data_IF_327569224109
#
_entry.id   IF_327569224109
#
_cell.length_a   1.000
_cell.length_b   1.000
_cell.length_c   1.000
_cell.angle_alpha   90.00
_cell.angle_beta   90.00
_cell.angle_gamma   90.00
#
_symmetry.space_group_name_H-M   'P 1'
#
loop_
_entity.id
_entity.type
_entity.pdbx_description
1 polymer ?
#
# COMPACT_ATOMS: atom_id res chain seq x y z
N UNK A 1 15.37 40.54 -20.81
CA UNK A 1 14.02 40.00 -20.23
C UNK A 1 13.54 38.74 -20.06
N UNK A 2 13.74 38.09 -19.57
CA UNK A 2 13.64 36.50 -19.31
C UNK A 2 12.31 36.04 -18.66
N UNK A 3 10.94 35.72 -19.05
CA UNK A 3 9.94 35.12 -18.55
C UNK A 3 10.10 33.45 -18.14
N UNK A 4 10.06 33.25 -17.37
CA UNK A 4 9.93 31.89 -16.76
C UNK A 4 8.79 31.78 -16.78
N UNK A 5 8.16 30.79 -17.34
CA UNK A 5 6.72 29.80 -17.15
C UNK A 5 6.80 28.96 -16.43
N UNK A 6 6.32 29.20 -15.19
CA UNK A 6 6.31 28.22 -13.83
C UNK A 6 5.03 27.17 -13.91
N UNK A 7 4.97 25.56 -14.70
CA UNK A 7 4.23 24.81 -14.60
C UNK A 7 4.04 24.27 -12.80
N UNK A 8 2.72 25.15 -12.67
CA UNK A 8 2.36 24.32 -11.61
C UNK A 8 1.66 23.06 -11.50
N UNK A 9 2.48 21.90 -10.44
CA UNK A 9 2.02 20.37 -11.05
C UNK A 9 0.78 20.48 -9.66
N UNK A 10 -0.52 19.92 -10.28
CA UNK A 10 -1.32 19.47 -9.19
C UNK A 10 -1.50 18.18 -8.81
N UNK A 11 -0.37 18.09 -7.68
CA UNK A 11 -0.43 16.84 -7.08
C UNK A 11 -2.21 16.89 -5.97
N UNK A 12 -3.18 16.14 -6.93
CA UNK A 12 -4.42 15.97 -5.99
C UNK A 12 -4.39 15.21 -4.91
N UNK A 13 -3.94 15.44 -3.63
CA UNK A 13 -4.28 14.55 -2.74
C UNK A 13 -5.52 13.83 -2.61
N UNK A 14 -5.37 12.47 -2.42
CA UNK A 14 -6.66 11.63 -2.44
C UNK A 14 -6.41 11.79 -0.56
N UNK A 15 -7.14 12.40 0.18
CA UNK A 15 -7.65 12.46 1.33
C UNK A 15 -8.55 11.25 1.28
N UNK A 16 -8.23 10.46 1.96
CA UNK A 16 -8.98 8.66 2.17
C UNK A 16 -9.93 9.60 3.46
N UNK A 17 -11.17 10.12 3.61
CA UNK A 17 -11.54 10.37 4.99
C UNK A 17 -11.86 8.52 5.58
N UNK A 18 -11.02 8.21 6.67
CA UNK A 18 -11.69 7.44 7.46
C UNK A 18 -12.72 7.84 8.42
N UNK A 19 -13.72 7.42 8.40
CA UNK A 19 -15.03 7.50 8.62
C UNK A 19 -15.22 6.93 9.92
N UNK A 20 -14.69 7.15 11.07
CA UNK A 20 -14.31 6.49 12.48
C UNK A 20 -16.03 6.43 12.77
N UNK A 21 -16.21 5.03 12.64
CA UNK A 21 -17.69 5.29 13.44
C UNK A 21 -17.58 5.18 15.25
N UNK A 22 -17.05 6.23 15.80
CA UNK A 22 -17.65 6.32 17.46
C UNK A 22 -18.77 5.47 17.60
N UNK A 23 -18.52 4.30 18.18
CA UNK A 23 -19.66 3.49 18.97
C UNK A 23 -19.45 4.79 20.50
N UNK A 24 -20.68 5.43 21.20
CA UNK A 24 -20.19 5.74 22.33
C UNK A 24 -19.93 4.60 23.40
N UNK A 25 -18.94 3.96 23.87
CA UNK A 25 -19.01 3.25 24.87
C UNK A 25 -18.88 4.20 26.30
N UNK A 26 -19.58 3.93 27.00
CA UNK A 26 -19.64 4.41 28.21
C UNK A 26 -17.94 4.62 28.90
N UNK A 27 -17.62 5.31 28.82
CA UNK A 27 -16.15 5.52 29.21
C UNK A 27 -16.29 5.45 30.69
N UNK A 28 -15.71 4.46 31.30
CA UNK A 28 -14.93 3.78 32.61
C UNK A 28 -14.75 5.46 32.83
N UNK A 29 -15.33 5.79 34.17
CA UNK A 29 -15.04 6.82 34.73
C UNK A 29 -13.53 6.75 35.54
N UNK A 30 -12.06 7.41 34.77
CA UNK A 30 -11.07 7.51 34.99
C UNK A 30 -10.71 8.14 36.59
N UNK A 31 -9.86 6.96 37.26
CA UNK A 31 -9.44 6.90 38.62
C UNK A 31 -7.84 7.93 38.47
N UNK A 32 -8.11 9.09 39.30
CA UNK A 32 -7.05 9.68 39.14
C UNK A 32 -5.92 8.56 40.30
N UNK A 33 -4.81 8.21 40.34
CA UNK A 33 -4.09 7.47 41.07
C UNK A 33 -3.11 8.53 42.15
N UNK A 34 -3.47 8.21 43.38
CA UNK A 34 -3.11 9.10 44.46
C UNK A 34 -1.93 8.00 45.31
N UNK A 35 -1.78 6.86 45.15
CA UNK A 35 -0.63 6.22 45.84
C UNK A 35 -1.15 5.01 45.93
N UNK A 36 0.01 4.15 46.97
CA UNK A 36 -0.78 2.53 46.88
C UNK A 36 -1.90 2.52 48.11
N UNK A 37 -2.62 3.10 48.57
CA UNK A 37 -3.93 3.40 49.18
C UNK A 37 -4.55 3.78 48.33
N UNK A 38 -4.45 4.21 46.47
CA UNK A 38 -6.02 4.54 45.84
C UNK A 38 -6.97 3.73 46.36
N UNK A 39 -8.04 3.88 46.42
CA UNK A 39 -9.41 3.29 46.39
C UNK A 39 -9.38 2.38 45.06
N UNK A 40 -9.56 0.71 44.69
CA UNK A 40 -10.25 0.82 43.93
C UNK A 40 -11.56 0.52 43.58
N UNK A 41 -12.13 0.05 42.51
CA UNK A 41 -14.13 0.64 42.28
C UNK A 41 -14.47 -1.44 43.01
N UNK A 42 -15.87 -1.28 43.28
CA UNK A 42 -16.67 -2.27 44.29
C UNK A 42 -16.83 -3.26 43.01
N UNK A 43 -16.97 -2.87 41.84
CA UNK A 43 -16.95 -4.02 40.64
C UNK A 43 -15.76 -3.78 39.78
N UNK A 44 -15.57 -5.27 38.30
CA UNK A 44 -14.46 -5.04 37.43
C UNK A 44 -14.64 -3.57 36.25
N UNK A 45 -13.43 -2.99 36.30
CA UNK A 45 -12.77 -2.14 35.35
C UNK A 45 -11.67 -1.94 34.94
N UNK A 46 -11.87 -2.16 33.45
CA UNK A 46 -10.03 -2.35 32.79
C UNK A 46 -9.56 -1.06 32.74
N UNK A 47 -8.15 -0.91 33.17
CA UNK A 47 -7.20 0.00 32.80
C UNK A 47 -7.94 1.46 33.06
N UNK A 48 -8.33 1.43 34.35
CA UNK A 48 -9.09 2.93 34.54
C UNK A 48 -8.21 4.16 35.37
N UNK A 49 -7.38 3.85 35.59
CA UNK A 49 -6.28 4.27 36.37
C UNK A 49 -5.33 5.66 35.47
N UNK A 50 -5.05 6.83 36.24
CA UNK A 50 -4.65 7.64 35.19
C UNK A 50 -3.65 8.59 36.41
N UNK A 51 -2.32 8.85 35.64
CA UNK A 51 -1.55 9.49 36.50
C UNK A 51 -0.54 8.59 37.15
N UNK A 52 -0.45 6.93 36.92
CA UNK A 52 0.50 6.26 37.80
C UNK A 52 1.96 6.29 37.10
N UNK A 53 2.65 6.38 38.21
CA UNK A 53 4.37 6.59 38.18
C UNK A 53 4.34 5.54 36.69
N UNK A 54 5.67 6.54 36.44
CA UNK A 54 6.61 5.82 35.27
C UNK A 54 7.08 4.43 35.75
N UNK A 55 7.13 3.64 34.59
CA UNK A 55 6.78 3.77 33.54
C UNK A 55 5.66 3.71 32.93
N UNK A 56 4.29 3.69 33.70
CA UNK A 56 2.80 3.19 33.33
C UNK A 56 1.98 4.37 32.95
N UNK A 57 2.05 5.76 33.56
CA UNK A 57 1.32 6.63 33.31
C UNK A 57 -0.01 6.45 33.16
N UNK A 58 -0.51 7.41 32.06
CA UNK A 58 -2.25 6.57 31.89
C UNK A 58 -2.01 5.15 31.54
N UNK A 59 -3.70 4.25 32.33
CA UNK A 59 -3.74 3.01 32.16
C UNK A 59 -4.31 2.90 30.55
N UNK A 60 -4.91 3.99 30.47
CA UNK A 60 -5.86 3.84 29.10
C UNK A 60 -4.76 3.83 27.69
N UNK A 61 -3.54 3.87 27.68
CA UNK A 61 -2.71 3.67 26.91
C UNK A 61 -1.75 2.47 27.20
N UNK A 62 -2.43 1.07 26.98
CA UNK A 62 -1.95 0.11 27.21
C UNK A 62 -1.60 -0.67 26.14
N UNK A 63 -2.06 -0.82 25.29
CA UNK A 63 -0.98 -1.08 23.78
C UNK A 63 0.41 -0.04 23.19
N UNK A 64 1.52 -1.08 23.42
CA UNK A 64 2.36 -0.39 22.86
C UNK A 64 3.76 -1.30 22.28
N UNK A 65 4.40 -0.81 21.76
CA UNK A 65 5.32 -1.35 20.87
C UNK A 65 6.85 -1.54 21.26
N UNK A 66 7.53 -2.34 20.48
CA UNK A 66 8.75 -2.23 20.51
C UNK A 66 9.79 -3.12 19.16
N UNK A 67 11.00 -2.78 19.23
CA UNK A 67 12.05 -3.86 18.16
C UNK A 67 12.11 -4.85 19.22
N UNK A 68 12.09 -6.02 18.58
CA UNK A 68 12.30 -7.40 18.99
C UNK A 68 13.83 -7.59 18.56
N UNK A 69 14.96 -6.68 19.08
CA UNK A 69 15.97 -6.97 18.83
C UNK A 69 17.00 -7.87 20.32
N UNK A 70 16.26 -8.24 21.00
CA UNK A 70 17.25 -9.12 22.17
C UNK A 70 17.10 -7.78 23.40
N UNK A 71 17.03 -6.46 22.86
CA UNK A 71 17.12 -5.30 23.95
C UNK A 71 16.46 -5.00 25.07
N UNK A 72 16.50 -4.66 26.46
CA UNK A 72 15.43 -4.23 26.61
C UNK A 72 14.94 -2.61 26.98
N UNK A 73 14.70 -2.37 25.45
CA UNK A 73 14.25 -0.86 25.17
C UNK A 73 12.82 -0.93 26.07
N UNK A 74 12.51 -0.17 26.15
CA UNK A 74 11.14 0.08 26.53
C UNK A 74 9.74 0.49 25.33
N UNK A 75 8.87 0.06 25.70
CA UNK A 75 7.60 -0.03 25.00
C UNK A 75 7.38 1.11 24.64
N UNK A 76 6.66 1.51 23.36
CA UNK A 76 6.57 2.92 23.54
C UNK A 76 5.45 2.98 22.59
N UNK A 77 4.62 4.10 22.56
CA UNK A 77 3.84 4.54 21.61
C UNK A 77 3.87 6.21 21.10
N UNK A 78 4.35 6.93 19.54
CA UNK A 78 4.13 5.95 18.84
C UNK A 78 5.39 4.64 18.71
N UNK A 79 5.88 4.13 18.10
CA UNK A 79 6.81 3.52 17.70
C UNK A 79 7.35 3.76 16.62
N UNK A 80 8.64 4.28 16.30
CA UNK A 80 9.51 5.10 14.87
C UNK A 80 9.99 3.84 14.34
N UNK A 81 10.43 3.18 13.20
CA UNK A 81 11.18 2.45 12.57
C UNK A 81 11.23 2.50 11.19
N UNK A 82 12.53 2.25 10.86
CA UNK A 82 13.19 1.94 9.34
C UNK A 82 12.15 0.34 8.78
N UNK A 83 12.03 -0.56 9.21
CA UNK A 83 10.84 -1.24 8.81
C UNK A 83 11.38 -2.29 7.72
N UNK A 84 12.73 -2.71 8.41
CA UNK A 84 13.56 -3.47 7.30
C UNK A 84 12.63 -5.20 7.12
N UNK A 85 13.47 -5.92 5.97
CA UNK A 85 12.68 -6.90 5.84
C UNK A 85 13.08 -7.81 6.89
N UNK A 86 12.05 -8.89 7.19
CA UNK A 86 12.25 -9.64 8.61
C UNK A 86 12.67 -8.86 10.12
N UNK A 87 11.99 -7.24 9.93
CA UNK A 87 12.11 -6.96 11.51
C UNK A 87 11.10 -7.23 12.06
N UNK A 88 11.56 -7.58 13.73
CA UNK A 88 9.96 -8.07 14.26
C UNK A 88 9.93 -7.28 15.13
N UNK A 89 8.79 -6.88 15.75
CA UNK A 89 8.17 -5.76 16.72
C UNK A 89 7.50 -6.78 17.85
N UNK A 90 7.34 -6.34 19.00
CA UNK A 90 6.65 -7.22 20.08
C UNK A 90 5.68 -5.84 20.44
N UNK A 91 4.40 -6.26 20.19
CA UNK A 91 3.18 -5.51 20.46
C UNK A 91 3.09 -5.94 22.20
N UNK A 92 2.87 -5.03 23.04
CA UNK A 92 2.22 -5.45 24.70
C UNK A 92 1.03 -4.59 24.90
N UNK A 93 0.29 -5.51 25.52
CA UNK A 93 -1.29 -5.19 25.86
C UNK A 93 -1.10 -5.28 27.54
N UNK A 94 -1.00 -3.94 28.36
CA UNK A 94 -0.97 -4.43 29.84
C UNK A 94 -2.12 -4.40 30.14
N UNK A 95 -2.96 -5.35 30.72
CA UNK A 95 -4.40 -5.62 31.58
C UNK A 95 -3.94 -5.20 33.03
N UNK A 96 -5.12 -4.48 33.56
CA UNK A 96 -5.22 -4.56 35.10
C UNK A 96 -6.95 -3.85 35.38
N UNK A 97 -7.57 -4.95 36.63
CA UNK A 97 -8.90 -4.74 36.62
C UNK A 97 -8.92 -3.64 38.09
N UNK A 98 -9.22 -2.36 37.81
CA UNK A 98 -9.19 -1.60 38.68
C UNK A 98 -9.90 -2.02 40.01
N UNK A 99 -10.46 -3.07 40.43
CA UNK A 99 -11.38 -3.13 41.28
C UNK A 99 -10.83 -3.45 42.22
N UNK A 100 -11.09 -3.55 43.97
CA UNK A 100 -10.31 -3.46 45.15
C UNK A 100 -10.10 -5.08 45.45
N UNK A 101 -8.75 -5.32 45.89
CA UNK A 101 -8.74 -6.93 46.32
C UNK A 101 -9.61 -7.52 47.46
N UNK A 102 -10.25 -6.24 48.44
CA UNK A 102 -11.27 -6.84 49.14
C UNK A 102 -12.52 -7.57 48.61
N UNK A 103 -12.80 -7.56 47.76
CA UNK A 103 -13.60 -7.62 46.87
C UNK A 103 -13.34 -9.46 46.11
N UNK A 104 -12.29 -9.67 46.02
CA UNK A 104 -11.78 -11.05 45.51
C UNK A 104 -12.38 -12.03 45.73
N UNK A 105 -12.44 -12.40 47.06
CA UNK A 105 -13.34 -13.11 47.71
C UNK A 105 -12.94 -14.84 47.05
N UNK A 106 -11.41 -15.09 47.01
CA UNK A 106 -10.91 -16.04 46.57
C UNK A 106 -10.95 -16.69 45.60
N UNK A 107 -11.52 -15.52 44.63
CA UNK A 107 -11.72 -15.98 42.88
C UNK A 107 -13.53 -15.93 42.85
N UNK A 108 -14.01 -15.40 43.91
CA UNK A 108 -15.62 -15.79 43.58
C UNK A 108 -16.50 -14.41 43.89
N UNK A 109 -15.27 -13.26 43.99
CA UNK A 109 -16.28 -12.23 44.63
C UNK A 109 -16.37 -11.73 43.58
N UNK A 110 -17.09 -9.88 43.61
CA UNK A 110 -17.37 -9.16 42.99
C UNK A 110 -16.34 -8.54 42.41
N UNK A 111 -14.97 -8.43 42.64
CA UNK A 111 -13.80 -8.13 42.32
C UNK A 111 -12.90 -8.27 41.10
N UNK A 112 -13.37 -9.77 41.39
CA UNK A 112 -13.07 -11.11 39.53
C UNK A 112 -13.81 -10.48 38.75
N UNK A 113 -13.16 -9.95 37.61
CA UNK A 113 -13.41 -10.23 36.05
C UNK A 113 -13.53 -11.28 35.14
N UNK A 114 -14.32 -11.86 34.91
CA UNK A 114 -14.98 -13.41 34.18
C UNK A 114 -14.98 -13.60 32.69
N UNK A 115 -14.57 -14.36 32.29
CA UNK A 115 -14.01 -14.89 30.88
C UNK A 115 -13.30 -13.84 29.96
N UNK A 116 -12.41 -13.35 30.64
CA UNK A 116 -11.20 -11.99 30.82
C UNK A 116 -10.43 -12.32 29.52
N UNK A 117 -11.44 -11.67 28.00
CA UNK A 117 -10.14 -11.91 26.79
C UNK A 117 -9.39 -10.84 26.57
N UNK A 118 -8.50 -10.91 25.85
CA UNK A 118 -7.59 -10.17 25.02
C UNK A 118 -8.01 -10.65 23.55
N UNK A 119 -7.35 -9.11 22.24
CA UNK A 119 -7.84 -9.32 21.13
C UNK A 119 -6.86 -7.89 20.50
N UNK A 120 -6.14 -8.89 19.48
CA UNK A 120 -5.20 -7.69 18.73
C UNK A 120 -5.58 -8.08 17.00
N UNK A 121 -6.50 -6.63 16.61
CA UNK A 121 -6.51 -6.63 15.40
C UNK A 121 -5.21 -5.93 14.79
N UNK A 122 -4.51 -6.38 13.98
CA UNK A 122 -3.66 -5.36 13.63
C UNK A 122 -3.50 -4.51 12.40
N UNK A 123 -5.36 -4.67 12.09
CA UNK A 123 -5.15 -4.12 10.48
C UNK A 123 -4.66 -4.10 9.23
N UNK A 124 -4.31 -5.45 9.19
CA UNK A 124 -2.78 -5.95 8.18
C UNK A 124 -3.33 -6.43 6.81
N UNK A 125 -4.67 -6.07 6.53
CA UNK A 125 -5.55 -6.30 5.46
C UNK A 125 -4.87 -5.89 3.92
N UNK A 126 -3.82 -4.54 4.16
CA UNK A 126 -3.17 -3.97 3.15
C UNK A 126 -1.85 -3.75 3.46
N UNK A 127 -0.70 -3.19 2.58
CA UNK A 127 0.95 -3.05 2.39
C UNK A 127 0.67 -1.15 2.52
N UNK A 128 0.90 -0.72 3.58
CA UNK A 128 1.30 0.76 4.28
C UNK A 128 2.22 0.73 4.57
N UNK A 129 2.53 2.12 5.10
CA UNK A 129 3.63 2.98 6.01
C UNK A 129 3.53 3.26 7.27
N UNK A 130 2.13 3.14 7.51
CA UNK A 130 1.63 3.67 9.28
C UNK A 130 0.92 2.41 9.87
N UNK A 131 0.73 1.93 10.99
CA UNK A 131 -0.24 0.98 11.33
C UNK A 131 -0.89 1.70 12.54
N UNK A 132 -1.86 0.74 12.68
CA UNK A 132 -2.68 1.12 13.93
C UNK A 132 -3.13 -0.10 14.60
N UNK A 133 -2.35 -1.23 14.62
CA UNK A 133 -3.14 -2.20 15.91
C UNK A 133 -3.74 -2.11 16.74
N UNK A 134 -4.97 -2.73 17.01
CA UNK A 134 -5.86 -2.21 18.00
C UNK A 134 -6.12 -3.44 18.99
N UNK A 135 -5.76 -3.08 19.93
CA UNK A 135 -6.27 -4.40 20.95
C UNK A 135 -7.25 -3.76 21.97
N UNK A 136 -8.01 -4.82 22.41
CA UNK A 136 -9.30 -4.82 23.04
C UNK A 136 -9.24 -6.15 24.00
N UNK A 137 -9.79 -5.19 25.50
CA UNK A 137 -9.64 -6.17 26.58
C UNK A 137 -11.61 -6.02 27.08
N UNK A 138 -12.17 -7.39 27.06
CA UNK A 138 -13.43 -7.56 27.63
C UNK A 138 -13.54 -9.06 28.38
N UNK A 139 -14.78 -8.83 29.42
CA UNK A 139 -14.96 -9.73 30.38
C UNK A 139 -16.62 -9.55 30.18
N UNK A 140 -17.12 -10.93 31.07
CA UNK A 140 -18.28 -11.05 30.91
C UNK A 140 -19.31 -10.32 31.97
N UNK A 141 -18.43 -9.67 32.64
CA UNK A 141 -18.88 -9.02 34.08
C UNK A 141 -18.59 -7.41 34.09
N UNK A 142 -17.75 -7.09 32.93
CA UNK A 142 -17.20 -5.78 32.48
C UNK A 142 -17.50 -5.01 31.29
N UNK A 143 -17.18 -3.71 31.03
CA UNK A 143 -17.61 -2.92 29.88
C UNK A 143 -16.20 -3.11 29.17
N UNK A 144 -16.20 -3.25 27.68
CA UNK A 144 -14.92 -3.64 27.36
C UNK A 144 -14.10 -2.45 26.98
N UNK A 145 -12.65 -2.44 26.78
CA UNK A 145 -11.87 -1.22 26.84
C UNK A 145 -10.86 -1.37 24.92
N UNK A 146 -10.64 -0.79 24.65
CA UNK A 146 -9.65 -0.40 23.35
C UNK A 146 -8.32 0.67 23.26
N UNK A 147 -7.44 0.12 22.71
CA UNK A 147 -6.47 1.09 22.72
C UNK A 147 -5.39 0.64 21.40
N UNK A 148 -5.24 1.42 20.86
CA UNK A 148 -4.24 1.62 19.24
C UNK A 148 -3.58 2.22 19.54
N UNK A 149 -1.90 1.38 19.36
CA UNK A 149 -0.38 1.97 19.38
C UNK A 149 -0.25 2.27 17.67
N UNK A 150 0.65 3.22 17.22
CA UNK A 150 1.41 3.76 15.92
C UNK A 150 2.46 3.16 15.59
N UNK A 151 2.61 2.16 14.92
CA UNK A 151 3.84 1.98 13.98
C UNK A 151 3.94 2.63 12.83
N UNK A 152 5.25 3.48 12.61
CA UNK A 152 5.36 4.22 11.62
C UNK A 152 6.56 4.15 11.20
N UNK A 153 6.74 3.37 9.55
CA UNK A 153 7.76 2.50 8.53
C UNK A 153 8.56 3.47 7.91
N UNK A 154 8.39 4.68 8.44
CA UNK A 154 9.09 5.81 8.20
C UNK A 154 8.71 6.31 6.47
N UNK A 155 7.78 5.96 5.92
CA UNK A 155 7.26 5.90 4.46
C UNK A 155 7.33 4.83 3.70
N UNK A 156 7.88 4.03 4.02
CA UNK A 156 7.92 2.16 3.48
C UNK A 156 6.57 1.34 3.41
N UNK A 157 6.71 1.19 2.33
CA UNK A 157 5.31 0.06 2.39
C UNK A 157 5.74 -1.29 2.41
N UNK A 158 5.29 -1.82 3.46
CA UNK A 158 5.34 -3.33 3.87
C UNK A 158 3.98 -3.57 4.46
N UNK A 159 4.35 -5.01 4.82
CA UNK A 159 2.95 -5.48 5.28
C UNK A 159 3.26 -6.05 6.73
N UNK A 160 2.68 -5.83 8.28
CA UNK A 160 3.06 -6.98 9.06
C UNK A 160 2.11 -8.21 8.93
N UNK A 161 3.26 -8.91 9.59
CA UNK A 161 2.14 -10.44 9.60
C UNK A 161 2.67 -10.87 11.04
N UNK A 162 1.49 -11.15 11.23
CA UNK A 162 1.75 -12.22 12.86
C UNK A 162 2.52 -13.22 12.95
N UNK A 163 3.40 -13.42 13.99
CA UNK A 163 4.60 -14.77 14.51
C UNK A 163 3.59 -15.46 14.87
N UNK A 164 3.24 -16.62 13.98
CA UNK A 164 1.97 -17.65 14.85
C UNK A 164 3.05 -18.15 15.54
N UNK A 165 2.72 -18.72 16.97
CA UNK A 165 2.74 -19.18 18.24
C UNK A 165 3.95 -18.27 18.91
N UNK A 166 3.52 -16.91 18.99
CA UNK A 166 4.37 -15.91 19.45
C UNK A 166 3.74 -15.65 20.74
N UNK A 167 2.33 -15.33 21.01
CA UNK A 167 1.51 -14.82 22.00
C UNK A 167 1.93 -15.67 23.43
N UNK A 168 2.08 -14.63 24.36
CA UNK A 168 2.51 -15.63 25.80
C UNK A 168 1.59 -14.12 26.37
N UNK A 169 0.73 -14.38 27.67
CA UNK A 169 0.72 -13.73 28.84
C UNK A 169 1.95 -13.60 29.81
N UNK A 170 1.82 -12.93 30.69
CA UNK A 170 2.61 -12.83 31.56
C UNK A 170 1.92 -11.89 32.93
N UNK A 171 1.93 -13.14 34.60
CA UNK A 171 1.29 -12.15 35.74
C UNK A 171 2.00 -12.49 36.89
N UNK A 172 2.08 -12.01 38.04
CA UNK A 172 3.04 -12.51 38.82
C UNK A 172 2.55 -13.93 39.52
N UNK A 173 0.93 -14.55 39.67
CA UNK A 173 0.96 -15.60 40.13
C UNK A 173 0.77 -16.50 38.64
N UNK A 174 0.94 -16.59 37.69
CA UNK A 174 0.85 -17.51 36.83
C UNK A 174 2.32 -17.64 35.91
N UNK A 175 3.09 -16.82 35.95
CA UNK A 175 4.47 -16.66 35.09
C UNK A 175 3.94 -16.08 34.00
N UNK A 176 4.92 -16.83 32.93
CA UNK A 176 5.00 -16.84 31.66
C UNK A 176 3.81 -18.26 30.96
N UNK A 177 3.32 -17.73 30.17
CA UNK A 177 2.01 -18.71 29.65
C UNK A 177 1.74 -18.54 28.43
N UNK A 178 1.96 -19.39 27.79
CA UNK A 178 1.88 -19.28 26.15
C UNK A 178 0.39 -19.05 26.02
N UNK A 179 0.24 -18.56 25.21
CA UNK A 179 -1.30 -17.85 23.81
C UNK A 179 -1.83 -18.22 23.03
N UNK A 180 -3.06 -18.68 22.50
CA UNK A 180 -3.27 -19.50 21.63
C UNK A 180 -3.05 -18.12 20.35
N UNK A 181 -3.24 -18.37 18.91
CA UNK A 181 -2.75 -17.75 17.75
C UNK A 181 -4.53 -17.25 17.64
N UNK A 182 -5.53 -17.50 18.27
CA UNK A 182 -6.68 -16.74 18.30
C UNK A 182 -6.53 -15.33 18.98
N UNK A 183 -6.04 -14.88 19.36
CA UNK A 183 -5.41 -13.31 19.84
C UNK A 183 -5.57 -12.51 18.48
N UNK A 184 -4.84 -12.86 17.37
CA UNK A 184 -5.42 -12.33 16.02
C UNK A 184 -6.63 -12.32 15.74
N UNK A 185 -7.34 -13.02 16.44
CA UNK A 185 -8.55 -13.55 15.80
C UNK A 185 -10.05 -13.11 16.52
N UNK A 186 -10.40 -14.34 16.95
CA UNK A 186 -11.39 -14.19 18.06
C UNK A 186 -11.37 -13.22 19.53
N UNK A 187 -10.26 -13.54 19.75
CA UNK A 187 -9.29 -13.12 21.25
C UNK A 187 -9.19 -14.62 21.92
N UNK A 188 -8.30 -14.30 23.06
CA UNK A 188 -8.08 -15.51 23.77
C UNK A 188 -8.06 -14.93 25.31
N UNK A 189 -8.53 -16.11 26.31
CA UNK A 189 -9.21 -15.68 27.68
C UNK A 189 -7.09 -16.01 28.19
N UNK A 190 -7.31 -14.19 29.39
CA UNK A 190 -5.95 -14.08 30.06
C UNK A 190 -6.49 -14.40 31.48
N UNK A 191 -5.58 -15.10 32.35
CA UNK A 191 -5.75 -14.97 34.00
C UNK A 191 -4.65 -14.06 34.64
N UNK A 192 -5.11 -14.04 35.35
CA UNK A 192 -4.00 -13.23 36.81
C UNK A 192 -3.96 -14.36 37.85
N UNK A 193 -4.65 -15.24 37.71
CA UNK A 193 -4.41 -16.57 38.70
C UNK A 193 -4.86 -17.84 37.74
N UNK A 194 -3.97 -18.98 38.55
CA UNK A 194 -4.37 -19.94 37.77
C UNK A 194 -5.69 -20.64 37.52
N UNK A 195 -6.85 -19.85 37.17
CA UNK A 195 -7.96 -19.96 37.01
C UNK A 195 -8.01 -19.07 35.51
N UNK A 196 -8.49 -20.17 34.36
CA UNK A 196 -8.46 -19.69 33.07
C UNK A 196 -10.06 -18.22 33.08
N UNK A 197 -9.38 -17.23 32.25
CA UNK A 197 -10.59 -16.35 32.33
C UNK A 197 -10.75 -15.60 33.38
N UNK A 198 -10.03 -15.23 34.43
CA UNK A 198 -10.27 -14.40 35.65
C UNK A 198 -9.34 -13.50 35.87
N UNK A 199 -9.34 -12.26 35.61
CA UNK A 199 -8.58 -11.34 36.04
C UNK A 199 -9.05 -10.49 37.58
N UNK A 200 -8.54 -11.03 38.19
CA UNK A 200 -8.85 -10.24 39.81
C UNK A 200 -8.29 -8.79 40.17
N UNK A 201 -8.60 -8.05 41.06
CA UNK A 201 -8.72 -6.83 41.30
C UNK A 201 -7.33 -6.47 42.13
N UNK A 202 -6.46 -5.60 41.51
CA UNK A 202 -5.59 -5.07 42.42
C UNK A 202 -4.36 -5.14 41.55
N UNK A 203 -3.29 -3.96 42.19
CA UNK A 203 -2.09 -3.41 41.40
C UNK A 203 -1.01 -4.39 41.10
N UNK A 204 -1.41 -5.83 41.76
CA UNK A 204 -0.45 -7.25 41.54
C UNK A 204 -1.37 -8.13 40.77
N UNK A 205 -2.38 -7.86 40.51
CA UNK A 205 -3.19 -8.79 39.75
C UNK A 205 -3.18 -8.58 38.31
N UNK A 206 -2.19 -7.48 37.93
CA UNK A 206 -1.45 -7.01 36.32
C UNK A 206 -1.49 -8.45 35.17
N UNK A 207 -1.74 -8.42 34.42
CA UNK A 207 -1.54 -9.12 33.28
C UNK A 207 -0.70 -8.82 32.07
N UNK A 208 0.26 -9.10 31.65
CA UNK A 208 0.98 -8.33 30.70
C UNK A 208 0.81 -9.55 29.15
N UNK A 209 0.02 -8.91 28.04
CA UNK A 209 -0.31 -9.90 27.23
C UNK A 209 1.33 -9.64 26.11
N UNK A 210 1.90 -10.45 25.46
CA UNK A 210 2.98 -10.28 24.33
C UNK A 210 2.90 -10.99 23.12
N UNK A 211 2.87 -10.15 21.96
CA UNK A 211 3.14 -10.83 20.78
C UNK A 211 3.79 -10.55 19.78
N UNK A 212 4.27 -10.93 18.65
CA UNK A 212 5.47 -10.99 17.79
C UNK A 212 4.46 -10.71 16.44
N UNK A 213 4.96 -9.45 15.42
CA UNK A 213 4.63 -8.96 14.38
C UNK A 213 6.15 -9.31 13.18
N UNK A 214 6.28 -9.85 12.21
CA UNK A 214 7.03 -9.61 11.46
C UNK A 214 6.43 -8.39 10.15
N UNK A 215 7.90 -7.85 9.56
CA UNK A 215 7.80 -7.23 8.46
C UNK A 215 7.94 -7.70 7.07
N UNK A 216 7.30 -7.35 6.46
CA UNK A 216 7.25 -8.10 5.28
C UNK A 216 7.77 -6.93 4.05
N UNK A 217 8.87 -6.98 3.18
CA UNK A 217 8.87 -5.66 2.30
C UNK A 217 7.91 -6.14 0.98
N UNK A 218 7.13 -4.91 0.72
CA UNK A 218 6.39 -5.33 -0.08
C UNK A 218 7.45 -4.86 -1.55
N UNK A 219 7.77 -5.77 -2.80
CA UNK A 219 8.53 -5.25 -3.83
C UNK A 219 7.59 -4.28 -4.27
N UNK A 220 8.07 -2.83 -4.34
CA UNK A 220 7.40 -2.05 -5.29
C UNK A 220 7.69 -2.73 -7.05
N UNK A 221 6.34 -3.18 -7.46
CA UNK A 221 6.53 -3.31 -8.93
C UNK A 221 6.37 -2.22 -9.56
N UNK A 222 7.98 -2.16 -10.62
CA UNK A 222 7.70 -0.52 -11.39
C UNK A 222 6.94 -0.75 -12.00
N UNK A 223 6.48 0.53 -12.26
CA UNK A 223 4.56 1.07 -13.15
C UNK A 223 5.38 0.48 -14.66
N UNK A 224 4.28 0.20 -15.27
CA UNK A 224 4.33 -0.82 -16.98
C UNK A 224 4.81 0.11 -17.28
N UNK A 225 6.05 0.08 -18.41
CA UNK A 225 6.39 1.22 -19.27
C UNK A 225 5.96 0.46 -20.69
N UNK A 226 5.80 1.82 -21.64
CA UNK A 226 5.37 1.39 -22.38
C UNK A 226 5.84 2.79 -23.69
N UNK A 227 6.45 1.77 -24.95
CA UNK A 227 7.12 3.17 -26.01
C UNK A 227 6.72 2.45 -27.32
N UNK A 228 6.49 3.79 -28.14
CA UNK A 228 6.60 3.39 -29.66
C UNK A 228 6.91 4.10 -30.62
N UNK A 229 7.71 3.64 -31.50
CA UNK A 229 8.47 4.38 -32.78
C UNK A 229 7.41 4.76 -33.51
N UNK A 230 8.11 6.14 -33.94
CA UNK A 230 7.25 6.22 -35.45
C UNK A 230 8.60 7.54 -36.24
N UNK A 231 8.10 7.80 -37.81
CA UNK A 231 9.00 8.47 -38.34
C UNK A 231 7.70 9.70 -38.37
N UNK A 232 8.12 10.61 -38.47
CA UNK A 232 7.35 12.35 -38.70
C UNK A 232 7.27 12.33 -40.61
N UNK A 233 6.05 11.76 -40.58
CA UNK A 233 5.91 11.98 -42.03
C UNK A 233 5.79 13.52 -42.87
N UNK A 234 5.53 14.70 -41.52
CA UNK A 234 6.10 16.13 -41.84
C UNK A 234 7.25 16.58 -41.83
N UNK A 235 8.36 15.65 -41.74
CA UNK A 235 9.53 15.76 -41.90
C UNK A 235 10.33 14.69 -42.80
N UNK A 236 9.77 13.79 -43.39
CA UNK A 236 9.93 12.86 -43.98
C UNK A 236 10.45 13.76 -45.49
N UNK A 237 11.71 14.27 -45.93
CA UNK A 237 11.59 14.84 -47.19
C UNK A 237 12.60 14.60 -48.15
N UNK A 238 12.03 14.24 -49.10
CA UNK A 238 13.04 13.69 -50.43
C UNK A 238 13.40 14.56 -51.38
N UNK A 239 14.34 15.16 -51.92
CA UNK A 239 14.72 16.01 -52.92
C UNK A 239 15.53 15.62 -54.55
N UNK A 240 15.07 16.21 -55.46
CA UNK A 240 15.63 15.24 -56.68
C UNK A 240 17.41 14.90 -56.82
N UNK A 241 17.99 15.65 -55.87
CA UNK A 241 19.24 15.50 -55.45
C UNK A 241 19.79 14.06 -54.58
N UNK A 242 18.52 13.35 -54.51
CA UNK A 242 18.33 12.27 -54.07
C UNK A 242 19.00 12.29 -52.36
N UNK A 243 18.47 13.56 -51.45
CA UNK A 243 18.68 13.77 -50.83
C UNK A 243 17.43 13.27 -49.54
N UNK A 244 17.59 12.53 -48.39
CA UNK A 244 16.69 12.03 -47.92
C UNK A 244 16.82 12.56 -46.29
N UNK A 245 15.42 13.45 -45.61
CA UNK A 245 15.48 14.14 -44.61
C UNK A 245 14.76 13.34 -43.63
N UNK A 246 15.35 13.05 -42.07
CA UNK A 246 14.34 11.80 -41.78
C UNK A 246 13.94 12.45 -40.11
N UNK A 247 13.23 12.10 -39.69
CA UNK A 247 12.87 12.78 -38.14
C UNK A 247 12.06 11.63 -37.53
N UNK A 248 12.88 10.95 -36.52
CA UNK A 248 12.29 9.61 -35.82
C UNK A 248 11.39 10.86 -34.34
N UNK A 249 10.33 10.18 -33.99
CA UNK A 249 9.22 10.93 -33.30
C UNK A 249 9.18 9.64 -31.65
N UNK A 250 9.06 9.15 -30.90
CA UNK A 250 8.79 8.43 -29.69
C UNK A 250 7.47 8.79 -29.11
N UNK A 251 6.60 8.01 -28.10
CA UNK A 251 5.19 7.84 -27.69
C UNK A 251 6.16 7.09 -26.45
N UNK A 252 5.98 7.53 -25.18
CA UNK A 252 6.58 6.91 -24.41
C UNK A 252 5.42 7.23 -22.98
N UNK A 253 5.28 5.82 -21.97
CA UNK A 253 4.77 6.20 -20.82
C UNK A 253 5.44 5.13 -19.69
N UNK A 254 5.88 6.11 -19.21
CA UNK A 254 6.32 5.65 -17.76
C UNK A 254 7.93 5.68 -17.85
N UNK A 255 8.30 5.39 -19.08
CA UNK A 255 9.87 5.43 -20.04
C UNK A 255 10.41 6.76 -20.64
N UNK A 256 11.79 7.11 -20.40
CA UNK A 256 12.52 7.94 -21.24
C UNK A 256 13.15 7.68 -22.42
N UNK A 257 13.31 8.55 -23.52
CA UNK A 257 13.85 8.13 -24.73
C UNK A 257 15.83 8.82 -24.40
N UNK A 258 16.57 7.62 -24.70
CA UNK A 258 17.68 7.51 -24.49
C UNK A 258 18.48 7.70 -25.93
N UNK A 259 18.37 7.40 -26.86
CA UNK A 259 18.96 7.69 -27.85
C UNK A 259 17.89 7.42 -29.12
N UNK A 260 18.64 7.38 -30.31
CA UNK A 260 18.07 7.53 -31.59
C UNK A 260 18.87 6.48 -32.70
N UNK A 261 18.22 5.68 -33.83
CA UNK A 261 19.30 5.03 -34.45
C UNK A 261 18.62 5.27 -36.39
N UNK A 262 19.19 5.70 -36.90
CA UNK A 262 18.81 5.66 -38.45
C UNK A 262 19.47 4.68 -39.12
N UNK A 263 18.83 3.73 -40.02
CA UNK A 263 19.50 2.97 -40.89
C UNK A 263 18.82 3.49 -42.28
N UNK A 264 20.13 3.29 -43.21
CA UNK A 264 19.65 3.81 -44.68
C UNK A 264 19.09 3.36 -45.29
N UNK A 265 19.56 2.03 -45.03
CA UNK A 265 19.38 0.54 -46.16
C UNK A 265 19.86 0.41 -47.43
N UNK A 266 21.25 1.52 -47.60
CA UNK A 266 22.30 1.33 -48.19
C UNK A 266 23.48 0.89 -47.79
N UNK A 267 23.36 0.52 -46.61
CA UNK A 267 24.88 -0.07 -46.27
C UNK A 267 25.92 1.13 -45.36
N UNK A 268 25.26 2.49 -45.61
CA UNK A 268 25.83 3.78 -44.93
C UNK A 268 25.96 3.40 -43.30
N UNK A 269 26.82 4.46 -43.16
CA UNK A 269 26.92 4.85 -41.78
C UNK A 269 25.46 4.86 -40.80
N UNK A 270 25.21 4.30 -40.20
CA UNK A 270 24.28 4.64 -39.14
C UNK A 270 23.88 6.06 -37.99
N UNK A 271 23.44 6.34 -38.41
CA UNK A 271 22.75 7.64 -37.95
C UNK A 271 22.73 7.28 -36.32
N UNK A 272 23.12 8.03 -35.46
CA UNK A 272 22.20 8.10 -33.89
C UNK A 272 21.90 9.43 -33.60
N UNK A 273 21.24 9.86 -34.45
CA UNK A 273 19.94 11.12 -34.23
C UNK A 273 19.23 11.38 -34.46
N UNK A 274 17.95 12.29 -33.70
CA UNK A 274 16.92 12.33 -33.96
C UNK A 274 16.23 12.57 -35.07
N UNK A 275 16.51 13.63 -35.55
CA UNK A 275 16.75 14.36 -37.69
C UNK A 275 18.07 14.22 -37.84
N UNK A 276 17.85 13.61 -38.97
CA UNK A 276 19.19 13.84 -39.50
C UNK A 276 18.90 13.61 -41.27
N UNK A 277 19.86 13.91 -41.78
CA UNK A 277 19.71 13.79 -43.73
C UNK A 277 20.96 12.89 -44.19
N UNK A 278 20.64 12.11 -45.24
CA UNK A 278 21.74 11.59 -45.95
C UNK A 278 21.77 11.33 -47.26
N UNK A 279 22.53 11.38 -47.90
CA UNK A 279 23.02 11.78 -49.49
C UNK A 279 23.04 10.14 -49.83
N UNK A 280 22.03 9.93 -50.90
CA UNK A 280 21.86 8.68 -52.01
C UNK A 280 23.29 8.91 -53.26
N UNK A 281 24.48 7.52 -52.97
CA UNK A 281 25.10 7.86 -54.31
C UNK A 281 24.32 7.83 -55.72
N UNK A 282 24.46 8.74 -56.64
CA UNK A 282 24.39 9.43 -57.85
C UNK A 282 24.38 8.57 -58.93
N UNK A 283 25.69 7.27 -58.50
CA UNK A 283 25.63 6.17 -59.63
C UNK A 283 24.67 4.98 -59.33
N UNK A 284 23.96 4.74 -58.37
CA UNK A 284 22.97 4.21 -57.50
C UNK A 284 22.19 3.96 -57.66
N UNK A 285 21.20 3.35 -58.40
CA UNK A 285 19.61 3.27 -58.85
C UNK A 285 19.47 2.15 -57.62
N UNK A 286 17.96 2.30 -57.31
CA UNK A 286 17.54 1.71 -56.31
C UNK A 286 16.70 1.92 -55.43
N UNK A 287 15.78 0.69 -54.27
CA UNK A 287 14.77 0.88 -53.28
C UNK A 287 15.82 1.00 -52.04
N UNK A 288 15.77 1.51 -51.38
CA UNK A 288 16.35 1.70 -49.91
C UNK A 288 15.09 1.99 -48.57
N UNK A 289 15.69 0.84 -48.07
CA UNK A 289 14.53 0.63 -46.84
C UNK A 289 14.92 1.15 -45.72
N UNK A 290 14.84 2.63 -45.55
CA UNK A 290 15.26 3.53 -44.03
C UNK A 290 14.26 2.95 -43.05
N UNK A 291 14.86 2.49 -41.75
CA UNK A 291 14.64 1.71 -40.64
C UNK A 291 14.83 2.29 -39.51
N UNK A 292 14.23 2.91 -38.75
CA UNK A 292 14.78 3.71 -37.41
C UNK A 292 14.49 3.12 -36.40
N UNK A 293 14.72 2.96 -34.78
CA UNK A 293 14.63 3.14 -33.62
C UNK A 293 14.61 3.72 -32.75
N UNK A 294 14.22 3.67 -31.60
CA UNK A 294 14.43 4.33 -30.21
C UNK A 294 14.84 3.11 -29.57
N UNK A 295 16.04 3.89 -28.89
CA UNK A 295 16.33 3.29 -27.17
C UNK A 295 15.61 4.21 -26.39
N UNK A 296 14.87 3.33 -25.44
CA UNK A 296 14.27 3.96 -24.53
C UNK A 296 14.90 3.00 -22.88
N UNK A 297 14.93 4.00 -21.84
CA UNK A 297 14.65 3.30 -20.57
C UNK A 297 14.00 3.31 -19.67
N UNK A 298 13.50 2.29 -19.64
CA UNK A 298 12.21 1.68 -18.65
C UNK A 298 12.31 2.08 -17.15
N UNK A 299 10.92 2.33 -16.68
CA UNK A 299 10.80 2.25 -14.98
C UNK A 299 11.62 1.53 -14.13
N UNK A 300 11.89 0.14 -14.59
CA UNK A 300 12.82 -0.51 -14.00
C UNK A 300 14.65 -0.73 -14.24
N UNK A 301 14.53 0.69 -14.71
CA UNK A 301 16.29 0.78 -15.49
C UNK A 301 16.80 0.04 -16.48
N UNK A 302 15.55 -0.95 -17.09
CA UNK A 302 16.34 -1.27 -18.23
C UNK A 302 16.29 -0.67 -19.39
N UNK A 303 17.35 -0.78 -20.67
CA UNK A 303 17.21 -0.15 -21.69
C UNK A 303 17.11 -1.34 -23.13
N UNK A 304 16.10 -0.17 -23.83
CA UNK A 304 15.04 -1.54 -24.92
C UNK A 304 15.62 -0.81 -26.22
N UNK A 305 15.78 -1.37 -27.17
CA UNK A 305 15.68 -0.76 -28.06
C UNK A 305 14.22 -1.17 -28.85
N UNK A 306 13.20 0.08 -29.90
CA UNK A 306 11.76 -0.26 -29.78
C UNK A 306 11.84 0.16 -31.31
N UNK A 307 11.09 -0.43 -32.34
CA UNK A 307 11.04 -0.43 -33.55
C UNK A 307 9.88 -0.27 -34.00
N UNK A 308 9.34 -0.72 -35.22
CA UNK A 308 8.47 -0.64 -35.39
C UNK A 308 7.59 -0.49 -37.39
N UNK A 309 6.80 -0.61 -37.78
CA UNK A 309 5.91 -0.74 -39.11
C UNK A 309 5.94 1.02 -39.26
N UNK A 310 5.83 1.99 -38.25
CA UNK A 310 5.89 2.98 -38.07
C UNK A 310 6.71 4.32 -38.49
N UNK A 311 8.10 3.07 -38.04
CA UNK A 311 9.21 3.26 -38.02
C UNK A 311 9.97 3.06 -39.19
N UNK A 312 9.73 2.55 -39.76
CA UNK A 312 10.38 2.25 -41.16
C UNK A 312 9.71 3.29 -42.38
N UNK A 313 10.36 3.27 -43.67
CA UNK A 313 9.98 4.10 -45.06
C UNK A 313 11.00 3.69 -45.67
N UNK A 314 10.43 3.35 -47.16
CA UNK A 314 10.94 2.92 -48.41
C UNK A 314 10.69 4.63 -49.40
N UNK A 315 11.96 4.38 -50.22
CA UNK A 315 12.65 5.36 -51.23
C UNK A 315 13.15 4.68 -51.88
N UNK A 316 12.52 5.08 -53.61
CA UNK A 316 13.21 4.43 -54.54
C UNK A 316 13.43 5.93 -55.67
N UNK A 317 14.77 5.33 -56.16
CA UNK A 317 16.10 6.10 -57.07
C UNK A 317 15.93 5.54 -58.24
N UNK A 318 15.72 6.31 -59.28
CA UNK A 318 15.80 5.82 -60.71
C UNK A 318 16.42 7.03 -61.55
N UNK A 319 17.20 6.44 -62.49
CA UNK A 319 18.48 7.48 -63.16
C UNK A 319 17.12 8.26 -63.81
N UNK A 320 17.38 9.64 -64.42
CA UNK A 320 16.54 10.12 -65.19
C UNK A 320 14.60 10.16 -64.93
N UNK A 321 14.49 10.21 -63.33
CA UNK A 321 12.78 10.65 -63.24
C UNK A 321 13.14 11.27 -61.69
N UNK A 322 12.14 11.63 -61.47
CA UNK A 322 11.68 12.26 -60.18
C UNK A 322 12.53 11.54 -58.89
N UNK A 323 12.14 11.23 -57.82
CA UNK A 323 11.67 10.50 -56.58
C UNK A 323 10.67 10.25 -56.35
N UNK A 324 10.21 8.90 -56.70
CA UNK A 324 9.07 8.08 -56.28
C UNK A 324 9.16 7.60 -54.76
N UNK A 325 8.14 8.52 -53.44
CA UNK A 325 8.09 8.03 -52.64
C UNK A 325 6.93 6.65 -52.84
N UNK A 326 6.83 5.24 -53.01
CA UNK A 326 6.11 4.52 -53.20
C UNK A 326 5.16 5.08 -52.73
N UNK A 327 3.71 4.80 -52.75
CA UNK A 327 1.85 5.03 -51.86
C UNK A 327 2.07 4.14 -51.11
N UNK A 328 2.69 4.36 -49.59
CA UNK A 328 2.35 3.65 -48.55
C UNK A 328 0.70 2.47 -48.55
N UNK A 329 0.61 1.37 -49.32
CA UNK A 329 -0.28 0.87 -49.36
C UNK A 329 -0.56 0.65 -47.93
N UNK A 330 -1.44 1.75 -46.75
CA UNK A 330 -2.22 1.21 -45.65
C UNK A 330 -2.39 -0.64 -45.19
N UNK A 331 -1.56 -0.89 -44.25
CA UNK A 331 -1.36 -2.10 -44.09
C UNK A 331 -2.70 -2.43 -43.30
N UNK A 332 -3.84 -3.38 -43.73
CA UNK A 332 -4.68 -3.48 -43.27
C UNK A 332 -4.52 -4.42 -41.77
N UNK A 333 -4.63 -4.37 -40.81
CA UNK A 333 -4.49 -4.82 -39.61
C UNK A 333 -5.69 -5.88 -39.58
N UNK A 334 -4.97 -7.16 -40.38
CA UNK A 334 -5.98 -8.36 -39.79
C UNK A 334 -6.24 -8.52 -38.45
N UNK A 335 -7.41 -8.46 -37.89
CA UNK A 335 -7.25 -8.32 -36.31
C UNK A 335 -7.20 -10.08 -35.85
N UNK A 336 -6.13 -10.31 -35.29
CA UNK A 336 -6.16 -12.17 -34.84
C UNK A 336 -7.48 -12.69 -34.60
N UNK A 337 -7.45 -13.50 -35.29
CA UNK A 337 -8.69 -14.69 -35.61
C UNK A 337 -9.54 -14.65 -33.50
N UNK A 338 -10.43 -14.01 -33.18
CA UNK A 338 -11.12 -14.40 -32.22
C UNK A 338 -10.95 -13.36 -31.09
N UNK A 339 -10.30 -12.29 -31.25
CA UNK A 339 -10.68 -10.74 -30.79
C UNK A 339 -11.41 -9.77 -31.66
N UNK A 340 -12.63 -9.70 -30.95
CA UNK A 340 -13.70 -8.36 -31.51
C UNK A 340 -12.69 -6.95 -31.57
N UNK A 341 -13.33 -6.24 -32.84
CA UNK A 341 -12.25 -4.93 -32.74
C UNK A 341 -12.53 -3.78 -31.23
N UNK A 342 -11.69 -3.53 -30.65
CA UNK A 342 -11.71 -2.74 -29.67
C UNK A 342 -12.53 -1.27 -30.43
N UNK A 343 -13.37 -1.48 -29.76
CA UNK A 343 -14.06 0.40 -30.10
C UNK A 343 -13.79 1.68 -28.64
N UNK A 344 -12.59 1.23 -28.70
CA UNK A 344 -12.50 2.31 -27.80
C UNK A 344 -12.92 3.36 -26.60
N UNK A 345 -14.06 2.26 -26.53
CA UNK A 345 -15.01 2.23 -25.62
C UNK A 345 -15.38 0.55 -24.57
N UNK A 346 -14.31 0.62 -23.48
CA UNK A 346 -14.66 -0.58 -22.72
C UNK A 346 -16.06 -0.96 -22.03
N UNK A 347 -16.54 -1.72 -23.01
CA UNK A 347 -19.05 -1.38 -22.92
C UNK A 347 -18.89 -2.42 -21.48
N UNK A 348 -18.11 -2.79 -21.02
CA UNK A 348 -18.00 -3.97 -19.84
C UNK A 348 -18.34 -3.14 -18.85
N UNK A 349 -17.39 -1.86 -18.83
CA UNK A 349 -17.26 -0.53 -17.55
C UNK A 349 -18.90 0.34 -17.60
N UNK A 350 -19.26 0.73 -18.96
CA UNK A 350 -20.67 1.20 -18.93
C UNK A 350 -21.75 0.11 -18.32
N UNK A 351 -21.73 -0.86 -18.60
CA UNK A 351 -23.13 -1.56 -18.09
C UNK A 351 -22.80 -2.11 -16.52
N UNK A 352 -21.61 -1.88 -15.67
CA UNK A 352 -21.19 -2.36 -14.67
C UNK A 352 -22.02 -1.16 -13.56
N UNK A 353 -21.72 0.18 -14.41
CA UNK A 353 -21.89 1.62 -13.67
C UNK A 353 -23.69 1.90 -13.39
N UNK A 354 -24.17 1.70 -14.91
CA UNK A 354 -25.55 1.47 -15.45
C UNK A 354 -26.55 0.75 -14.06
N UNK A 355 -25.91 -0.81 -13.92
CA UNK A 355 -26.38 -1.27 -13.01
C UNK A 355 -26.34 -1.16 -11.78
N UNK A 356 -24.90 -0.69 -11.01
CA UNK A 356 -24.74 -0.23 -9.64
C UNK A 356 -25.82 1.11 -9.38
N UNK A 357 -26.36 2.19 -10.36
CA UNK A 357 -26.79 2.76 -10.36
C UNK A 357 -28.52 2.78 -10.06
N UNK A 358 -28.89 1.62 -10.82
CA UNK A 358 -29.79 0.99 -10.52
C UNK A 358 -30.29 0.31 -9.45
N UNK A 359 -29.78 -0.49 -9.03
CA UNK A 359 -29.60 -0.96 -8.08
C UNK A 359 -29.48 -0.17 -6.69
N UNK A 360 -28.71 0.74 -6.96
CA UNK A 360 -28.90 1.86 -5.63
C UNK A 360 -30.35 2.43 -5.72
N UNK A 361 -30.77 3.13 -6.85
CA UNK A 361 -32.34 3.71 -6.91
C UNK A 361 -33.47 2.75 -6.59
N UNK A 362 -33.13 1.47 -6.75
CA UNK A 362 -34.14 0.74 -6.57
C UNK A 362 -34.23 0.35 -5.23
N UNK A 363 -33.01 0.56 -4.39
CA UNK A 363 -33.04 0.21 -2.91
C UNK A 363 -33.27 1.17 -2.19
N UNK A 364 -33.04 2.68 -2.95
CA UNK A 364 -34.04 4.08 -2.04
C UNK A 364 -35.08 3.63 -2.31
N UNK A 365 -36.05 3.08 -3.57
CA UNK A 365 -37.16 3.64 -3.74
C UNK A 365 -38.26 2.74 -2.83
N UNK A 366 -37.57 1.31 -2.26
CA UNK A 366 -38.12 0.42 -1.78
C UNK A 366 -38.46 0.51 0.10
N UNK A 367 -36.96 1.43 0.06
CA UNK A 367 -37.07 1.68 1.38
C UNK A 367 -37.70 3.19 1.88
N UNK A 368 -38.35 4.47 0.60
CA UNK A 368 -39.45 5.13 0.67
C UNK A 368 -40.17 4.58 0.97
N UNK A 369 -40.99 3.20 0.29
CA UNK A 369 -42.07 3.00 0.25
C UNK A 369 -42.89 2.02 1.61
N UNK A 370 -41.71 1.85 2.24
CA UNK A 370 -41.71 0.89 3.90
C UNK A 370 -41.90 2.04 4.59
N UNK A 371 -41.69 3.15 4.52
CA UNK A 371 -42.20 4.39 5.18
C UNK A 371 -43.16 5.03 5.15
N UNK A 372 -44.41 4.65 4.79
CA UNK A 372 -45.53 4.67 4.41
C UNK A 372 -46.47 4.02 4.34
#
# INVERSE_FOLDING_TARGET
MKQFNTIKRLTAGFAVALATFFIATASASAIPYTGPTTPGLSAPAFNVFTGVPAPWGNENDFLRARVDDGSTTDYSDPLLNSCNNGTEFQLRVYVHNGAGIDGNNGGNGPSVAHDTKVKVDLKNGSAKSIFSPLATISASNAGSVSDATTINCNGKTVKLNYVANSASQYSKATGVVPLSDQIVGSGVEISSHNVPGDVWGCWDERVYVVLSVKVEVVPVVPPVSTAACKLDNGAFVVTDDRKVTVKVNATVKNATVVGYQINWGDGSAVSNKQTDTHQYPTDKDGTYDIQARVKVKLADGSEKWVDGVDCAKTVKFTSNQPPVVPPVTPTVVVPPSGQLPDTGMNVFGIFATVSMIGAFLHKAYKARKATV
#
